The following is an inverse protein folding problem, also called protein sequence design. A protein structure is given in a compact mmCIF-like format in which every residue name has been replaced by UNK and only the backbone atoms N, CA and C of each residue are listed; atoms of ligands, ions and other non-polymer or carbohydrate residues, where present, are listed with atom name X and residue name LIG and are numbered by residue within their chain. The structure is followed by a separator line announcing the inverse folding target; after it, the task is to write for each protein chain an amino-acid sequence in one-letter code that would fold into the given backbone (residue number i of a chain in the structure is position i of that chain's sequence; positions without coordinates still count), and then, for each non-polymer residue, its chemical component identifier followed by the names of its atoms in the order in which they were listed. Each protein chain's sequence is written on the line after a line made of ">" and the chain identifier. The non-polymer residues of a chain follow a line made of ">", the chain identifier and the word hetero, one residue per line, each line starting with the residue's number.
data_IF_852600442578
#
_entry.id   IF_852600442578
#
_cell.length_a   1.000
_cell.length_b   1.000
_cell.length_c   1.000
_cell.angle_alpha   90.00
_cell.angle_beta   90.00
_cell.angle_gamma   90.00
#
_symmetry.space_group_name_H-M   'P 1'
#
loop_
_entity.id
_entity.type
_entity.pdbx_description
1 polymer ?
#
# COMPACT_ATOMS: atom_id res chain seq x y z
N UNK A 1 -1.01 14.59 -26.56
CA UNK A 1 -0.40 14.19 -25.30
C UNK A 1 -1.79 14.06 -24.62
N UNK A 2 -2.03 12.91 -24.37
CA UNK A 2 -3.31 12.75 -23.33
C UNK A 2 -2.82 12.96 -22.00
N UNK A 3 -3.31 13.62 -20.93
CA UNK A 3 -2.97 14.09 -19.60
C UNK A 3 -3.05 12.54 -18.77
N UNK A 4 -1.62 12.06 -18.42
CA UNK A 4 -1.48 10.84 -18.07
C UNK A 4 -1.89 10.55 -16.49
N UNK A 5 -3.05 11.15 -16.01
CA UNK A 5 -3.05 10.98 -14.92
C UNK A 5 -2.80 10.28 -14.04
N UNK A 6 -1.66 10.56 -12.83
CA UNK A 6 -0.90 9.29 -12.28
C UNK A 6 -2.47 8.74 -10.94
N UNK A 7 -2.27 8.26 -11.31
CA UNK A 7 -3.36 7.21 -10.59
C UNK A 7 -2.84 7.26 -8.84
N UNK A 8 -3.38 8.08 -8.08
CA UNK A 8 -2.49 7.95 -6.44
C UNK A 8 -3.67 7.01 -5.80
N UNK A 9 -2.71 5.97 -6.07
CA UNK A 9 -2.95 4.68 -4.72
C UNK A 9 -2.09 4.64 -3.09
N UNK A 10 -2.71 4.04 -2.41
CA UNK A 10 -2.06 3.72 -1.16
C UNK A 10 -0.53 3.52 -1.14
N UNK A 11 0.19 3.22 -2.51
CA UNK A 11 1.98 3.50 -2.62
C UNK A 11 2.36 4.63 -2.88
N UNK A 12 1.35 5.78 -3.54
CA UNK A 12 1.97 6.82 -3.38
C UNK A 12 1.91 7.31 -1.91
N UNK A 13 0.38 7.60 -1.16
CA UNK A 13 0.49 7.74 -0.05
C UNK A 13 1.68 7.13 1.02
N UNK A 14 1.89 5.72 0.79
CA UNK A 14 2.96 5.46 1.72
C UNK A 14 4.43 6.44 1.90
N UNK A 15 4.99 6.69 0.22
CA UNK A 15 6.04 7.25 0.02
C UNK A 15 5.90 8.62 0.18
N UNK A 16 4.74 9.60 0.05
CA UNK A 16 4.44 10.69 0.66
C UNK A 16 4.53 10.72 2.04
N UNK A 17 4.42 10.19 3.07
CA UNK A 17 4.93 10.28 4.20
C UNK A 17 6.24 9.39 4.69
N UNK A 18 6.60 9.62 3.95
CA UNK A 18 8.52 9.40 3.34
C UNK A 18 9.31 9.84 3.44
N UNK A 19 9.62 10.41 1.94
CA UNK A 19 10.12 11.26 1.23
C UNK A 19 9.30 11.59 0.34
N UNK A 20 8.63 13.07 -0.35
CA UNK A 20 8.53 13.58 -1.34
C UNK A 20 8.84 13.68 -2.64
N UNK A 21 10.45 13.40 -2.48
CA UNK A 21 11.61 13.28 -3.77
C UNK A 21 11.13 11.59 -4.36
N UNK A 22 11.14 10.64 -3.28
CA UNK A 22 10.88 9.07 -3.34
C UNK A 22 9.27 8.85 -4.19
N UNK A 23 8.14 9.71 -3.85
CA UNK A 23 6.88 9.90 -4.78
C UNK A 23 6.98 10.31 -6.14
N UNK A 24 7.73 11.61 -6.11
CA UNK A 24 7.86 12.34 -7.32
C UNK A 24 8.13 10.90 -8.33
N UNK A 25 9.76 10.21 -7.95
CA UNK A 25 10.25 8.97 -8.74
C UNK A 25 9.09 8.22 -8.91
N UNK A 26 8.55 8.02 -7.91
CA UNK A 26 7.60 6.39 -8.56
C UNK A 26 6.45 6.96 -9.54
N UNK A 27 5.70 7.89 -9.09
CA UNK A 27 5.04 8.39 -9.83
C UNK A 27 4.95 9.08 -11.33
N UNK A 28 6.70 8.83 -11.65
CA UNK A 28 7.36 8.85 -12.86
C UNK A 28 7.97 7.70 -13.93
N UNK A 29 7.14 6.73 -12.87
CA UNK A 29 7.66 5.49 -12.79
C UNK A 29 9.32 4.95 -12.88
N UNK A 30 10.04 5.65 -11.89
CA UNK A 30 11.07 5.42 -11.91
C UNK A 30 11.25 4.82 -10.53
N UNK A 31 11.63 3.77 -10.70
CA UNK A 31 11.25 2.71 -9.25
C UNK A 31 12.43 2.36 -8.14
N UNK A 32 12.70 2.09 -7.40
CA UNK A 32 13.91 1.76 -6.38
C UNK A 32 14.27 0.53 -7.50
N UNK A 33 14.97 -0.10 -7.18
CA UNK A 33 15.71 -1.43 -7.26
C UNK A 33 15.37 -2.28 -6.86
N UNK A 34 14.63 -2.91 -7.81
CA UNK A 34 13.69 -4.79 -7.74
C UNK A 34 14.19 -5.98 -6.93
N UNK A 35 15.66 -5.56 -7.10
CA UNK A 35 16.63 -7.02 -6.80
C UNK A 35 17.15 -6.80 -5.33
N UNK A 36 16.30 -5.22 -4.64
CA UNK A 36 17.30 -5.63 -3.55
C UNK A 36 16.38 -6.33 -2.42
N UNK A 37 17.40 -6.98 -1.70
CA UNK A 37 17.03 -8.29 -0.55
C UNK A 37 15.74 -7.33 0.24
N UNK A 38 15.98 -6.30 0.73
CA UNK A 38 14.55 -5.79 1.91
C UNK A 38 13.60 -6.18 0.99
N UNK A 39 13.32 -5.45 -0.52
CA UNK A 39 12.02 -5.74 -1.13
C UNK A 39 11.73 -7.08 -1.52
N UNK A 40 12.87 -8.17 -2.10
CA UNK A 40 12.31 -9.47 -1.74
C UNK A 40 11.91 -10.01 -0.37
N UNK A 41 12.18 -9.70 1.10
CA UNK A 41 11.94 -10.18 2.10
C UNK A 41 10.29 -9.73 2.37
N UNK A 42 9.91 -8.41 2.03
CA UNK A 42 8.54 -8.07 1.93
C UNK A 42 8.17 -8.38 1.31
N UNK A 43 8.00 -8.62 -0.11
CA UNK A 43 7.36 -9.56 -0.91
C UNK A 43 6.98 -10.99 -0.65
N UNK A 44 7.85 -11.49 0.31
CA UNK A 44 8.13 -13.40 1.51
C UNK A 44 6.87 -12.50 2.20
N UNK A 45 7.09 -11.95 2.90
CA UNK A 45 5.86 -11.58 4.12
C UNK A 45 4.78 -11.16 3.68
N UNK A 46 4.68 -10.66 3.09
CA UNK A 46 3.29 -10.07 2.30
C UNK A 46 2.71 -11.64 1.90
N UNK A 47 3.35 -12.23 1.07
CA UNK A 47 2.68 -13.52 0.70
C UNK A 47 2.13 -14.64 1.83
N UNK A 48 3.46 -14.30 2.88
CA UNK A 48 3.45 -15.42 3.80
C UNK A 48 2.30 -15.32 5.10
N UNK A 49 2.39 -13.93 5.18
CA UNK A 49 1.20 -13.19 6.07
C UNK A 49 -0.21 -13.56 6.00
N UNK A 50 -1.03 -14.49 7.27
CA UNK A 50 -2.64 -14.32 7.11
C UNK A 50 -3.24 -14.91 5.75
N UNK A 51 -2.10 -16.04 5.31
CA UNK A 51 -2.69 -16.63 3.65
C UNK A 51 -4.17 -16.86 3.30
N UNK A 52 -4.40 -18.11 4.57
CA UNK A 52 -5.94 -18.13 4.20
C UNK A 52 -7.12 -17.00 4.47
N UNK A 53 -6.91 -15.96 4.96
CA UNK A 53 -8.05 -14.95 5.89
C UNK A 53 -7.69 -13.87 4.92
N UNK A 54 -6.45 -14.04 4.40
CA UNK A 54 -6.10 -12.92 3.08
C UNK A 54 -6.38 -12.17 1.62
N UNK A 55 -7.38 -11.32 1.59
CA UNK A 55 -8.01 -11.26 0.41
C UNK A 55 -7.61 -9.77 -0.57
N UNK A 56 -7.66 -9.74 -1.45
CA UNK A 56 -7.33 -8.40 -1.96
C UNK A 56 -8.23 -7.14 -2.45
N UNK A 57 -8.51 -6.22 -2.34
CA UNK A 57 -10.07 -5.64 -2.79
C UNK A 57 -8.87 -4.53 -3.38
N UNK A 58 -9.54 -4.42 -4.97
CA UNK A 58 -9.14 -3.04 -5.52
C UNK A 58 -9.91 -2.29 -6.14
N UNK A 59 -9.42 -0.99 -5.07
CA UNK A 59 -10.47 0.37 -5.31
C UNK A 59 -9.68 1.45 -5.91
N UNK A 60 -10.42 1.78 -7.62
CA UNK A 60 -9.50 2.94 -8.15
C UNK A 60 -7.96 2.08 -8.40
N UNK A 61 -7.24 3.43 -8.03
CA UNK A 61 -5.37 2.83 -8.27
C UNK A 61 -4.59 2.35 -6.97
N UNK A 62 -5.70 2.19 -5.82
CA UNK A 62 -5.20 1.28 -4.58
C UNK A 62 -5.71 -0.32 -4.89
N UNK A 63 -4.92 -1.22 -4.14
CA UNK A 63 -4.49 -2.33 -3.80
C UNK A 63 -4.65 -2.71 -2.20
N UNK A 64 -5.80 -3.03 -1.55
CA UNK A 64 -6.00 -3.34 -0.20
C UNK A 64 -6.01 -4.47 0.00
N UNK A 65 -5.32 -4.56 1.57
CA UNK A 65 -5.30 -5.82 1.84
C UNK A 65 -6.75 -6.16 2.82
N UNK A 66 -7.60 -7.17 2.50
CA UNK A 66 -8.91 -7.29 3.37
C UNK A 66 -8.67 -8.67 4.56
N UNK A 67 -8.84 -8.52 6.15
CA UNK A 67 -8.26 -9.20 6.84
C UNK A 67 -10.09 -10.08 6.79
N UNK A 68 -11.22 -9.29 7.36
CA UNK A 68 -12.28 -10.18 7.53
C UNK A 68 -13.85 -9.36 6.73
N UNK A 69 -14.41 -9.76 7.35
CA UNK A 69 -16.02 -8.79 7.81
C UNK A 69 -15.77 -9.60 9.64
N UNK A 70 -16.51 -8.56 10.45
CA UNK A 70 -16.25 -8.83 11.70
C UNK A 70 -17.80 -7.93 12.04
N UNK A 71 -19.33 -8.38 13.14
CA UNK A 71 -20.15 -7.32 13.27
C UNK A 71 -20.90 -6.76 11.83
N UNK A 72 -20.55 -7.44 10.74
CA UNK A 72 -21.19 -6.42 9.57
C UNK A 72 -19.94 -5.75 8.97
N UNK A 73 -19.05 -5.41 9.21
CA UNK A 73 -18.32 -4.31 9.58
C UNK A 73 -16.55 -4.90 8.62
N UNK A 74 -16.58 -4.19 7.45
CA UNK A 74 -15.20 -4.48 6.74
C UNK A 74 -13.90 -4.19 7.63
N UNK A 75 -12.81 -5.08 7.79
CA UNK A 75 -12.26 -4.63 8.29
C UNK A 75 -10.79 -5.14 7.59
N UNK A 76 -10.11 -3.91 7.04
CA UNK A 76 -8.94 -3.55 6.73
C UNK A 76 -7.65 -3.61 7.21
N UNK A 77 -6.17 -4.06 6.86
CA UNK A 77 -5.35 -4.04 7.19
C UNK A 77 -4.41 -3.94 6.23
N UNK A 78 -2.87 -3.17 6.72
CA UNK A 78 -1.64 -3.76 6.06
C UNK A 78 -0.32 -4.03 7.16
N UNK A 79 0.24 -5.31 6.35
CA UNK A 79 1.57 -5.70 6.93
C UNK A 79 2.57 -5.35 6.55
N UNK A 80 3.32 -4.65 7.25
CA UNK A 80 4.94 -4.29 7.27
C UNK A 80 5.36 -4.87 8.00
N UNK A 81 7.33 -5.19 7.46
CA UNK A 81 8.06 -5.83 7.71
C UNK A 81 8.67 -5.22 9.36
N UNK A 82 8.73 -3.71 9.27
CA UNK A 82 9.16 -3.11 10.69
C UNK A 82 8.09 -1.78 10.66
N UNK A 83 8.13 -1.65 12.25
CA UNK A 83 7.09 -0.32 12.67
C UNK A 83 8.13 1.15 12.28
N UNK A 84 8.96 1.11 11.33
CA UNK A 84 9.85 2.17 11.41
C UNK A 84 9.09 3.01 11.05
N UNK A 85 7.79 3.35 9.96
CA UNK A 85 7.27 3.86 9.26
C UNK A 85 5.40 3.97 9.73
N UNK A 86 5.60 4.03 11.11
CA UNK A 86 4.13 4.23 11.65
C UNK A 86 3.37 5.26 10.94
N UNK A 87 3.50 6.14 10.62
CA UNK A 87 2.65 7.80 10.76
C UNK A 87 2.38 7.10 9.02
N UNK A 88 3.27 6.70 8.21
CA UNK A 88 3.32 5.95 6.45
C UNK A 88 2.32 4.74 6.67
N UNK A 89 1.99 3.91 7.51
CA UNK A 89 1.45 3.06 7.60
C UNK A 89 -0.02 3.89 7.77
N UNK A 90 -0.49 4.69 8.82
CA UNK A 90 -1.28 4.90 9.05
C UNK A 90 -1.87 6.00 8.20
N UNK A 91 -1.24 6.48 7.41
CA UNK A 91 -1.99 7.16 6.30
C UNK A 91 -2.53 6.58 4.90
N UNK A 92 -1.78 5.50 4.75
CA UNK A 92 -1.55 4.81 3.81
C UNK A 92 -3.13 3.82 4.24
N UNK A 93 -3.82 3.72 5.58
CA UNK A 93 -4.97 2.67 5.55
C UNK A 93 -5.88 4.21 6.03
N UNK A 94 -5.27 5.55 6.33
CA UNK A 94 -6.70 6.65 6.50
C UNK A 94 -7.39 6.77 5.21
N UNK A 95 -6.06 6.69 4.39
CA UNK A 95 -6.85 6.95 2.62
C UNK A 95 -7.20 5.89 1.52
N UNK A 96 -7.12 4.57 2.29
CA UNK A 96 -8.06 3.32 2.00
C UNK A 96 -9.57 3.21 2.53
N UNK A 97 -9.87 4.25 3.79
CA UNK A 97 -11.04 4.26 4.56
C UNK A 97 -11.76 5.33 3.77
N UNK A 98 -10.61 6.16 3.57
CA UNK A 98 -11.15 7.50 2.29
C UNK A 98 -12.18 6.79 1.22
N UNK A 99 -10.88 5.99 0.79
CA UNK A 99 -11.68 5.54 -0.38
C UNK A 99 -12.54 4.92 -0.61
N UNK A 100 -13.06 3.91 0.33
CA UNK A 100 -14.14 3.32 0.54
C UNK A 100 -15.61 4.00 1.38
N UNK A 101 -15.64 5.42 1.97
CA UNK A 101 -15.62 5.86 2.55
C UNK A 101 -17.25 6.69 1.04
#
# INVERSE_FOLDING_TARGET
>A
MGDNQVGVGGTLIWYYFICKRQVWLISHQLTPDQDDTNIAIGRLIDRTSYGREKKELVVGSSKMDIFSIVDGQLVIGEVKKSSRYRDSARMQLAFYLKELS
#
